data_IF_758582522352
#
_entry.id   IF_758582522352
#
_cell.length_a   1.000
_cell.length_b   1.000
_cell.length_c   1.000
_cell.angle_alpha   90.00
_cell.angle_beta   90.00
_cell.angle_gamma   90.00
#
_symmetry.space_group_name_H-M   'P 1'
#
loop_
_entity.id
_entity.type
_entity.pdbx_description
1 polymer ?
#
# COMPACT_ATOMS: atom_id res chain seq x y z
N UNK A 1 -22.45 -24.41 -42.71
CA UNK A 1 -22.96 -24.92 -41.92
C UNK A 1 -21.88 -26.46 -41.78
N UNK A 2 -20.46 -25.97 -41.24
CA UNK A 2 -19.62 -27.52 -40.83
C UNK A 2 -19.00 -26.60 -39.66
N UNK A 3 -18.72 -27.75 -38.52
CA UNK A 3 -18.41 -26.91 -37.66
C UNK A 3 -16.43 -27.19 -37.08
N UNK A 4 -15.75 -26.12 -36.63
CA UNK A 4 -14.34 -26.23 -36.31
C UNK A 4 -14.90 -25.63 -34.50
N UNK A 5 -13.59 -26.35 -33.80
CA UNK A 5 -14.10 -26.66 -32.58
C UNK A 5 -13.50 -25.40 -31.79
N UNK A 6 -14.35 -25.16 -31.22
CA UNK A 6 -13.54 -23.77 -29.91
C UNK A 6 -12.30 -24.46 -28.89
N UNK A 7 -11.57 -23.55 -29.48
CA UNK A 7 -10.12 -23.73 -28.30
C UNK A 7 -10.79 -23.69 -27.01
N UNK A 8 -10.53 -24.55 -25.98
CA UNK A 8 -10.49 -24.01 -24.59
C UNK A 8 -9.09 -23.76 -23.66
N UNK A 9 -8.70 -23.16 -23.51
CA UNK A 9 -7.40 -22.10 -22.79
C UNK A 9 -7.37 -20.86 -22.71
N UNK A 10 -8.83 -20.19 -22.04
CA UNK A 10 -8.07 -18.93 -21.36
C UNK A 10 -7.80 -19.00 -20.20
N UNK A 11 -6.93 -18.28 -19.28
CA UNK A 11 -6.03 -18.06 -18.50
C UNK A 11 -7.09 -17.83 -17.25
N UNK A 12 -7.25 -19.59 -16.82
CA UNK A 12 -8.01 -19.65 -15.78
C UNK A 12 -7.11 -19.89 -14.51
N UNK A 13 -5.36 -20.47 -14.75
CA UNK A 13 -4.38 -20.88 -14.10
C UNK A 13 -3.75 -20.17 -12.81
N UNK A 14 -4.00 -18.68 -13.02
CA UNK A 14 -3.14 -17.75 -12.12
C UNK A 14 -3.96 -17.33 -10.98
N UNK A 15 -5.04 -17.78 -10.66
CA UNK A 15 -5.86 -16.96 -9.41
C UNK A 15 -5.83 -18.29 -8.47
N UNK A 16 -5.65 -19.24 -8.49
CA UNK A 16 -5.69 -20.57 -7.69
C UNK A 16 -4.80 -20.32 -6.75
N UNK A 17 -2.99 -19.62 -7.33
CA UNK A 17 -2.10 -19.78 -6.62
C UNK A 17 -2.16 -18.98 -5.37
N UNK A 18 -2.58 -17.94 -4.81
CA UNK A 18 -2.69 -17.13 -4.06
C UNK A 18 -3.71 -17.45 -2.92
N UNK A 19 -3.07 -18.14 -1.91
CA UNK A 19 -4.17 -18.41 -0.96
C UNK A 19 -3.55 -17.63 1.06
N UNK A 20 -3.89 -17.22 1.60
CA UNK A 20 -3.11 -17.27 2.70
C UNK A 20 -3.48 -18.74 3.74
N UNK A 21 -2.23 -18.84 4.58
CA UNK A 21 -2.05 -20.21 5.45
C UNK A 21 -3.64 -20.35 6.43
N UNK A 22 -3.84 -21.44 6.54
CA UNK A 22 -4.69 -21.85 7.71
C UNK A 22 -4.43 -21.23 8.83
N UNK A 23 -3.28 -20.79 9.42
CA UNK A 23 -3.03 -20.28 10.98
C UNK A 23 -3.27 -18.71 10.30
N UNK A 24 -2.89 -18.27 9.10
CA UNK A 24 -3.26 -16.76 9.03
C UNK A 24 -4.46 -16.33 9.22
N UNK A 25 -5.84 -17.51 8.36
CA UNK A 25 -7.24 -17.30 8.48
C UNK A 25 -7.28 -17.38 10.13
N UNK A 26 -7.14 -17.79 10.64
CA UNK A 26 -7.43 -18.24 11.87
C UNK A 26 -7.11 -17.27 12.65
N UNK A 27 -5.50 -17.11 12.99
CA UNK A 27 -5.46 -15.28 13.38
C UNK A 27 -6.60 -14.22 12.91
N UNK A 28 -6.38 -14.09 11.69
CA UNK A 28 -7.65 -12.76 11.05
C UNK A 28 -8.65 -12.85 12.12
N UNK A 29 -9.42 -14.28 11.98
CA UNK A 29 -11.10 -14.62 12.31
C UNK A 29 -10.94 -14.20 14.35
N UNK A 30 -9.64 -14.69 14.82
CA UNK A 30 -9.78 -14.44 15.99
C UNK A 30 -9.43 -13.33 16.35
N UNK A 31 -9.00 -12.28 15.79
CA UNK A 31 -8.54 -10.67 15.51
C UNK A 31 -10.10 -9.97 15.25
N UNK A 32 -11.27 -10.63 14.53
CA UNK A 32 -12.36 -10.22 14.42
C UNK A 32 -11.88 -9.05 13.48
N UNK A 33 -11.16 -9.31 12.23
CA UNK A 33 -11.23 -8.59 11.20
C UNK A 33 -12.52 -9.21 10.03
N UNK A 34 -12.49 -8.13 9.16
CA UNK A 34 -13.55 -8.75 8.11
C UNK A 34 -13.06 -9.53 7.42
N UNK A 35 -14.25 -10.52 6.56
CA UNK A 35 -13.76 -11.98 5.93
C UNK A 35 -13.12 -10.84 4.52
N UNK A 36 -13.82 -10.16 3.96
CA UNK A 36 -13.10 -9.32 3.10
C UNK A 36 -11.87 -9.01 2.97
N UNK A 37 -11.45 -8.83 4.16
CA UNK A 37 -9.67 -8.54 4.51
C UNK A 37 -8.97 -9.71 4.25
N UNK A 38 -9.57 -10.77 4.27
CA UNK A 38 -8.26 -11.80 4.44
C UNK A 38 -7.74 -11.83 3.49
N UNK A 39 -7.93 -11.88 2.69
CA UNK A 39 -7.21 -12.14 1.24
C UNK A 39 -7.32 -11.14 0.35
N UNK A 40 -6.19 -10.87 -0.87
CA UNK A 40 -6.48 -9.90 -1.75
C UNK A 40 -5.61 -10.82 -2.88
N UNK A 41 -6.50 -11.24 -3.31
CA UNK A 41 -5.92 -12.14 -4.68
C UNK A 41 -5.10 -10.87 -5.66
N UNK A 42 -4.42 -10.82 -6.49
CA UNK A 42 -3.51 -10.22 -7.08
C UNK A 42 -3.89 -10.03 -8.42
N UNK A 43 -5.22 -9.32 -8.83
CA UNK A 43 -5.83 -8.99 -9.92
C UNK A 43 -6.71 -8.28 -9.79
N UNK A 44 -6.97 -7.56 -11.19
CA UNK A 44 -7.90 -6.25 -11.45
C UNK A 44 -9.38 -6.67 -10.89
N UNK A 45 -9.59 -7.71 -11.76
CA UNK A 45 -11.30 -8.28 -11.04
C UNK A 45 -11.78 -8.63 -9.93
N UNK A 46 -10.58 -8.72 -8.89
CA UNK A 46 -10.71 -8.86 -7.43
C UNK A 46 -10.79 -7.21 -6.76
N UNK A 47 -9.97 -6.26 -7.52
CA UNK A 47 -10.22 -5.34 -7.17
C UNK A 47 -11.70 -4.43 -7.47
N UNK A 48 -12.02 -4.75 -8.50
CA UNK A 48 -13.05 -4.38 -9.05
C UNK A 48 -14.50 -5.22 -8.15
N UNK A 49 -14.27 -5.96 -8.28
CA UNK A 49 -15.34 -6.96 -7.07
C UNK A 49 -15.69 -6.10 -5.89
N UNK A 50 -14.69 -5.92 -5.12
CA UNK A 50 -14.56 -4.70 -4.11
C UNK A 50 -15.14 -4.04 -4.15
N UNK A 51 -14.63 -3.12 -5.14
CA UNK A 51 -15.40 -1.61 -5.66
C UNK A 51 -16.77 -2.05 -5.50
N UNK A 52 -17.36 -2.38 -6.49
CA UNK A 52 -18.93 -3.09 -6.25
C UNK A 52 -19.49 -3.58 -5.34
N UNK A 53 -19.16 -3.88 -4.37
CA UNK A 53 -19.71 -3.84 -3.20
C UNK A 53 -19.43 -2.61 -2.34
N UNK A 54 -18.39 -1.50 -2.37
CA UNK A 54 -18.02 -0.32 -1.56
C UNK A 54 -19.39 0.30 -1.82
N UNK A 55 -19.97 0.77 -0.61
CA UNK A 55 -21.33 2.07 0.29
C UNK A 55 -20.51 3.17 0.33
N UNK A 56 -20.35 4.24 -0.06
CA UNK A 56 -20.13 6.00 0.04
C UNK A 56 -20.21 5.69 1.72
N UNK A 57 -21.73 5.68 1.67
CA UNK A 57 -22.56 6.28 3.20
C UNK A 57 -21.97 5.62 4.07
N UNK A 58 -22.29 4.02 3.67
CA UNK A 58 -21.48 2.91 5.26
C UNK A 58 -20.00 3.16 5.37
N UNK A 59 -19.40 3.96 4.19
CA UNK A 59 -17.52 3.92 4.27
C UNK A 59 -17.52 4.96 5.63
N UNK A 60 -18.73 6.25 5.30
CA UNK A 60 -18.66 7.46 6.07
C UNK A 60 -19.05 7.58 7.27
N UNK A 61 -19.78 6.69 7.52
CA UNK A 61 -20.08 5.92 8.95
C UNK A 61 -19.33 5.27 9.93
N UNK A 62 -18.70 4.39 9.56
CA UNK A 62 -17.86 3.26 9.88
C UNK A 62 -16.25 3.26 9.73
N UNK A 63 -15.80 3.67 8.67
CA UNK A 63 -14.69 3.79 8.13
C UNK A 63 -13.34 3.34 9.21
N UNK A 64 -13.88 4.05 10.48
CA UNK A 64 -12.80 4.15 12.06
C UNK A 64 -12.61 3.14 12.91
N UNK A 65 -13.92 2.05 12.24
CA UNK A 65 -14.14 0.75 13.31
C UNK A 65 -13.18 -0.11 12.22
N UNK A 66 -12.57 -1.06 13.15
CA UNK A 66 -11.68 -2.43 12.81
C UNK A 66 -12.33 -3.28 11.66
N UNK A 67 -13.72 -3.39 12.46
CA UNK A 67 -14.54 -3.91 11.54
C UNK A 67 -15.54 -3.65 10.78
N UNK A 68 -15.32 -1.99 10.55
CA UNK A 68 -16.14 -1.33 9.68
C UNK A 68 -16.27 -1.03 8.06
N UNK A 69 -17.17 -0.69 7.76
CA UNK A 69 -16.83 -0.35 6.26
C UNK A 69 -15.68 -0.07 5.48
N UNK A 70 -14.63 -0.59 4.94
CA UNK A 70 -13.77 -0.07 4.40
C UNK A 70 -13.66 -0.65 2.82
N UNK A 71 -12.97 -0.21 2.00
CA UNK A 71 -12.69 -0.36 0.67
C UNK A 71 -12.06 -1.55 0.52
N UNK A 72 -10.87 -2.14 1.30
CA UNK A 72 -10.14 -3.07 0.82
C UNK A 72 -9.16 -2.90 -0.55
N UNK A 73 -8.83 -1.45 -0.94
CA UNK A 73 -8.73 -1.24 -2.47
C UNK A 73 -7.17 -1.03 -2.45
N UNK A 74 -6.39 -0.62 -1.32
CA UNK A 74 -5.22 0.06 -1.37
C UNK A 74 -4.10 -1.22 -1.73
N UNK A 75 -4.60 -2.12 -1.42
CA UNK A 75 -2.98 -3.09 -2.46
C UNK A 75 -3.08 -3.02 -3.83
N UNK A 76 -4.02 -3.08 -4.09
CA UNK A 76 -4.56 -2.73 -5.45
C UNK A 76 -4.01 -1.36 -6.58
N UNK A 77 -4.61 -0.04 -6.00
CA UNK A 77 -4.05 1.02 -5.99
C UNK A 77 -2.60 1.81 -5.57
N UNK A 78 -2.08 0.65 -4.76
CA UNK A 78 -0.23 1.15 -4.72
C UNK A 78 0.46 -0.10 -5.88
N UNK A 79 0.00 -0.71 -6.47
CA UNK A 79 0.52 -1.78 -7.52
C UNK A 79 -0.26 -0.90 -9.12
N UNK A 80 -1.24 -0.33 -9.05
CA UNK A 80 -1.60 -0.20 -9.97
C UNK A 80 -2.64 -1.12 -11.19
N UNK A 81 -2.95 -1.47 -10.21
CA UNK A 81 -4.14 -3.07 -10.83
C UNK A 81 -5.61 -2.06 -11.03
N UNK A 82 -5.95 -0.89 -10.42
CA UNK A 82 -7.25 -0.04 -10.66
C UNK A 82 -6.62 0.95 -10.63
N UNK A 83 -7.00 2.61 -10.83
CA UNK A 83 -6.56 3.30 -11.09
C UNK A 83 -7.77 4.62 -9.69
N UNK A 84 -7.18 5.57 -8.79
CA UNK A 84 -8.42 5.77 -7.90
C UNK A 84 -9.51 6.85 -8.73
N UNK A 85 -8.86 7.51 -9.99
CA UNK A 85 -9.97 7.90 -11.54
C UNK A 85 -11.16 7.30 -11.56
N UNK A 86 -10.91 6.01 -11.72
CA UNK A 86 -11.29 5.04 -12.83
C UNK A 86 -12.10 4.31 -11.53
N UNK A 87 -11.75 4.68 -10.24
CA UNK A 87 -13.00 3.46 -9.58
C UNK A 87 -13.83 4.70 -9.07
N UNK A 88 -13.44 6.00 -8.77
CA UNK A 88 -14.14 6.89 -8.20
C UNK A 88 -15.17 6.86 -9.39
N UNK A 89 -14.77 7.41 -10.21
CA UNK A 89 -15.91 6.95 -12.15
C UNK A 89 -16.85 6.36 -11.84
N UNK A 90 -16.72 5.07 -11.77
CA UNK A 90 -17.59 3.96 -11.21
C UNK A 90 -18.53 4.38 -10.42
N UNK A 91 -17.64 4.57 -8.92
CA UNK A 91 -18.82 4.55 -7.89
C UNK A 91 -19.44 6.19 -8.46
N UNK A 92 -18.92 7.00 -8.56
CA UNK A 92 -20.28 8.29 -9.20
C UNK A 92 -21.32 7.64 -10.06
N UNK A 93 -21.21 7.03 -10.98
CA UNK A 93 -22.09 6.15 -12.21
C UNK A 93 -23.15 5.92 -11.21
N UNK A 94 -22.63 5.23 -9.88
CA UNK A 94 -23.95 4.36 -8.91
C UNK A 94 -24.47 5.30 -7.79
N UNK A 95 -24.00 6.44 -7.12
CA UNK A 95 -23.88 7.13 -6.14
C UNK A 95 -24.05 9.00 -6.35
N UNK A 96 -24.60 9.38 -5.81
CA UNK A 96 -24.02 11.12 -5.94
C UNK A 96 -22.89 11.24 -5.02
N UNK A 97 -21.56 11.54 -5.34
CA UNK A 97 -20.32 11.42 -4.75
C UNK A 97 -19.70 13.04 -5.23
N UNK A 98 -19.22 13.91 -4.19
CA UNK A 98 -18.55 15.27 -4.43
C UNK A 98 -17.79 14.80 -3.20
N UNK A 99 -16.84 16.05 -3.57
CA UNK A 99 -15.63 16.83 -2.85
C UNK A 99 -15.77 16.10 -1.39
N UNK A 100 -16.74 16.64 -0.66
CA UNK A 100 -17.27 16.67 0.61
C UNK A 100 -16.88 15.29 1.17
N UNK A 101 -16.89 14.26 0.16
CA UNK A 101 -17.91 12.67 0.89
C UNK A 101 -16.03 12.09 1.48
N UNK A 102 -16.32 11.59 2.80
CA UNK A 102 -15.20 11.05 3.24
C UNK A 102 -14.26 9.93 2.15
N UNK A 103 -15.23 9.45 1.80
CA UNK A 103 -14.37 8.69 0.78
C UNK A 103 -13.13 9.19 -0.39
N UNK A 104 -13.30 10.52 -0.75
CA UNK A 104 -13.04 11.15 -1.75
C UNK A 104 -11.82 11.93 -0.27
N UNK A 105 -12.23 12.26 0.05
CA UNK A 105 -10.87 12.81 1.53
C UNK A 105 -10.13 11.86 1.65
N UNK A 106 -10.29 10.59 1.28
CA UNK A 106 -9.38 9.59 1.88
C UNK A 106 -8.20 9.27 0.27
N UNK A 107 -9.35 9.39 -0.96
CA UNK A 107 -7.92 9.73 -1.85
C UNK A 107 -7.39 10.73 -2.05
N UNK A 108 -7.71 11.90 -1.35
CA UNK A 108 -6.92 13.19 -1.74
C UNK A 108 -5.93 12.82 -0.46
N UNK A 109 -5.92 12.67 0.74
CA UNK A 109 -4.62 11.87 1.30
C UNK A 109 -3.16 11.67 0.71
N UNK A 110 -3.87 10.38 -0.37
CA UNK A 110 -3.16 9.46 -0.74
C UNK A 110 -2.27 10.49 -1.78
N UNK A 111 -3.34 11.05 -3.13
CA UNK A 111 -2.55 12.38 -3.86
C UNK A 111 -1.60 13.49 -3.32
N UNK A 112 -2.11 13.92 -2.32
CA UNK A 112 -1.43 14.75 -1.42
C UNK A 112 -0.27 14.13 -0.77
N UNK A 113 0.07 13.22 -0.21
CA UNK A 113 1.34 12.15 -0.06
C UNK A 113 2.22 12.15 -1.17
N UNK A 114 1.71 12.44 -2.50
CA UNK A 114 2.02 11.82 -3.69
C UNK A 114 3.06 13.50 -3.93
N UNK A 115 2.05 14.22 -3.99
CA UNK A 115 2.11 15.42 -4.18
C UNK A 115 3.43 16.23 -3.29
N UNK A 116 3.33 15.89 -2.08
CA UNK A 116 4.62 16.00 -1.20
C UNK A 116 5.74 15.57 -1.58
N UNK A 117 5.88 14.09 -2.46
CA UNK A 117 6.86 13.25 -2.96
C UNK A 117 7.55 14.04 -3.92
N UNK A 118 6.65 14.57 -4.77
CA UNK A 118 6.93 15.16 -5.59
C UNK A 118 7.22 16.53 -5.72
N UNK A 119 7.52 17.10 -4.39
CA UNK A 119 8.24 18.63 -4.36
C UNK A 119 9.29 17.97 -3.86
N UNK A 120 9.73 16.83 -2.41
CA UNK A 120 10.38 17.37 -1.82
C UNK A 120 11.73 15.64 -1.85
N UNK A 121 11.14 14.84 -3.22
CA UNK A 121 12.20 13.65 -3.49
C UNK A 121 11.99 12.94 -2.31
N UNK A 122 13.61 12.47 -1.88
CA UNK A 122 13.98 11.70 -1.39
C UNK A 122 13.95 12.56 0.55
N UNK A 123 13.92 13.65 0.33
CA UNK A 123 14.01 14.40 1.35
C UNK A 123 12.52 14.06 2.58
N UNK A 124 11.44 13.15 1.87
CA UNK A 124 10.55 12.73 3.00
C UNK A 124 10.66 11.36 3.37
N UNK A 125 12.56 10.60 3.43
CA UNK A 125 13.02 9.93 3.86
C UNK A 125 13.83 10.35 5.25
N UNK A 126 13.97 11.47 5.41
CA UNK A 126 14.52 11.84 6.76
C UNK A 126 13.15 12.89 7.32
N UNK A 127 13.45 13.22 8.20
CA UNK A 127 12.63 13.99 9.16
C UNK A 127 12.55 15.58 8.79
N UNK A 128 11.36 15.77 8.46
CA UNK A 128 11.20 16.78 7.66
C UNK A 128 10.69 18.40 8.65
N UNK A 129 10.67 17.95 10.07
CA UNK A 129 10.34 18.85 11.09
C UNK A 129 11.19 17.65 12.48
N UNK A 130 12.59 18.14 12.61
CA UNK A 130 13.03 17.93 13.86
C UNK A 130 12.82 18.32 15.21
N UNK A 131 12.28 19.45 15.15
CA UNK A 131 11.82 20.12 16.44
C UNK A 131 10.12 19.93 16.92
N UNK A 132 9.37 18.98 15.61
CA UNK A 132 8.25 18.48 15.92
C UNK A 132 8.09 16.88 16.70
N UNK A 133 9.32 16.95 17.20
CA UNK A 133 9.75 15.33 18.05
C UNK A 133 9.26 15.38 19.45
N UNK A 134 8.69 15.08 19.99
CA UNK A 134 8.06 15.38 21.44
C UNK A 134 9.36 15.13 22.31
N UNK A 135 10.35 14.09 22.34
CA UNK A 135 10.87 13.87 23.44
C UNK A 135 12.59 14.35 22.60
N UNK A 136 12.47 15.28 21.37
CA UNK A 136 13.99 15.63 20.14
C UNK A 136 14.44 14.31 20.41
N UNK A 137 15.21 14.82 18.81
CA UNK A 137 15.81 13.67 17.86
C UNK A 137 16.58 12.79 18.32
N UNK A 138 17.45 13.06 19.31
CA UNK A 138 18.42 12.40 20.15
C UNK A 138 17.95 11.04 20.91
N UNK A 139 16.22 11.01 21.19
CA UNK A 139 15.99 10.86 22.36
C UNK A 139 15.64 8.97 21.21
N UNK A 140 15.53 9.01 20.13
CA UNK A 140 15.24 8.03 18.81
C UNK A 140 15.74 6.56 18.95
N UNK A 141 15.48 5.42 19.18
CA UNK A 141 16.55 4.24 18.83
C UNK A 141 16.43 3.61 17.37
N UNK A 142 17.57 3.44 16.64
CA UNK A 142 17.29 3.00 15.20
C UNK A 142 17.13 1.60 15.56
N UNK A 143 16.27 0.82 16.05
CA UNK A 143 16.46 -0.31 16.37
C UNK A 143 14.74 -0.81 16.87
N UNK A 144 14.02 -1.90 16.72
CA UNK A 144 12.56 -2.24 16.52
C UNK A 144 12.76 -3.23 17.99
N UNK A 145 12.29 -3.26 18.91
CA UNK A 145 12.27 -4.20 20.14
C UNK A 145 11.88 -5.26 19.30
N UNK A 146 12.59 -5.85 20.22
CA UNK A 146 11.99 -7.92 19.82
C UNK A 146 10.60 -7.90 20.49
N UNK A 147 10.29 -7.62 21.48
CA UNK A 147 8.74 -7.72 22.14
C UNK A 147 7.83 -7.25 20.92
N UNK A 148 7.90 -6.30 20.13
CA UNK A 148 6.84 -6.21 19.29
C UNK A 148 6.93 -6.72 18.25
N UNK A 149 8.17 -6.88 17.52
CA UNK A 149 8.29 -7.81 16.47
C UNK A 149 7.93 -9.62 17.03
N UNK A 150 7.79 -9.98 18.08
CA UNK A 150 7.29 -10.82 18.32
C UNK A 150 5.81 -10.87 18.73
N UNK A 151 5.03 -9.53 19.03
CA UNK A 151 3.90 -9.77 19.09
C UNK A 151 3.44 -10.01 20.53
N UNK A 152 4.61 -9.64 21.52
CA UNK A 152 4.29 -10.15 22.61
C UNK A 152 4.64 -9.05 23.92
N UNK A 153 4.52 -7.56 23.25
CA UNK A 153 4.22 -6.34 23.89
C UNK A 153 3.61 -6.19 25.27
N UNK A 154 2.68 -6.88 25.23
CA UNK A 154 1.64 -7.01 26.77
C UNK A 154 0.88 -6.23 26.32
N UNK A 155 1.06 -5.20 25.17
CA UNK A 155 -0.44 -4.50 25.13
C UNK A 155 -1.41 -4.98 23.96
N UNK A 156 -2.36 -5.78 24.39
CA UNK A 156 -3.07 -6.48 23.07
C UNK A 156 -3.53 -5.45 21.89
N UNK A 157 -3.59 -4.35 21.60
CA UNK A 157 -3.76 -3.47 20.66
C UNK A 157 -2.51 -3.94 19.70
N UNK A 158 -1.39 -3.77 20.50
CA UNK A 158 -0.42 -3.52 19.53
C UNK A 158 0.25 -4.76 19.44
N UNK A 159 0.16 -5.98 20.08
CA UNK A 159 0.17 -7.51 19.66
C UNK A 159 -0.82 -7.90 18.70
N UNK A 160 -2.26 -7.65 18.94
CA UNK A 160 -3.23 -7.93 17.64
C UNK A 160 -2.63 -7.31 16.06
N UNK A 161 -2.35 -5.60 16.74
CA UNK A 161 -1.74 -5.33 15.00
C UNK A 161 -0.42 -5.87 14.55
N UNK A 162 0.32 -6.25 15.21
CA UNK A 162 1.32 -7.14 14.82
C UNK A 162 1.19 -8.12 13.70
N UNK A 163 0.18 -9.48 14.86
CA UNK A 163 -0.11 -10.78 14.54
C UNK A 163 -1.11 -10.15 12.74
N UNK A 164 -2.24 -9.28 13.08
CA UNK A 164 -3.37 -8.86 11.86
C UNK A 164 -2.13 -8.97 10.28
N UNK A 165 -0.87 -7.89 11.03
CA UNK A 165 0.08 -7.53 9.47
C UNK A 165 1.12 -8.50 9.52
N UNK A 166 1.25 -9.49 9.70
CA UNK A 166 1.36 -10.71 9.43
C UNK A 166 0.99 -11.47 8.35
N UNK A 167 -0.27 -12.00 9.23
CA UNK A 167 -1.11 -12.79 8.72
C UNK A 167 -1.75 -12.68 7.22
N UNK A 168 -1.82 -10.95 6.95
CA UNK A 168 -2.39 -10.35 5.82
C UNK A 168 -1.62 -10.10 4.59
N UNK A 169 -0.41 -9.08 5.45
CA UNK A 169 0.33 -7.85 4.75
C UNK A 169 -0.77 -6.78 5.05
N UNK A 170 -1.84 -6.91 5.29
CA UNK A 170 -2.84 -5.28 5.30
C UNK A 170 -2.66 -5.13 7.07
N UNK A 171 -2.87 -3.96 7.10
CA UNK A 171 -3.55 -3.29 8.11
C UNK A 171 -4.64 -2.27 8.22
N UNK A 172 -5.62 -2.32 9.18
CA UNK A 172 -6.22 -1.11 8.98
C UNK A 172 -5.78 0.18 9.64
N UNK A 173 -6.21 1.36 8.86
CA UNK A 173 -5.63 2.78 9.32
C UNK A 173 -5.55 2.59 10.59
N UNK A 174 -6.15 2.93 11.09
CA UNK A 174 -6.57 3.08 13.16
C UNK A 174 -5.55 2.37 13.94
N UNK A 175 -5.29 0.70 13.52
CA UNK A 175 -4.24 -0.03 14.01
C UNK A 175 -2.76 0.53 13.35
N UNK A 176 -2.87 0.51 12.30
CA UNK A 176 -1.22 1.57 11.82
C UNK A 176 -1.29 2.78 12.64
N UNK A 177 -2.11 3.59 13.49
CA UNK A 177 -1.80 4.89 13.83
C UNK A 177 -1.93 4.59 15.39
N UNK A 178 -2.19 3.54 15.87
CA UNK A 178 -1.86 3.38 17.12
C UNK A 178 -0.51 2.74 17.35
N UNK A 179 0.01 1.54 16.23
CA UNK A 179 1.26 0.96 16.22
C UNK A 179 2.09 2.31 15.99
N UNK A 180 2.42 2.72 15.15
CA UNK A 180 3.10 3.94 14.88
C UNK A 180 3.04 5.03 16.23
N UNK A 181 1.74 5.39 17.09
CA UNK A 181 2.16 5.96 18.04
C UNK A 181 2.89 5.26 19.45
N UNK A 182 2.63 4.09 19.66
CA UNK A 182 3.14 3.24 20.59
C UNK A 182 4.47 3.38 20.54
N UNK A 183 5.31 2.44 19.38
CA UNK A 183 6.52 2.98 18.57
C UNK A 183 7.18 4.27 18.70
N UNK A 184 6.88 4.99 17.97
CA UNK A 184 7.17 6.58 18.38
C UNK A 184 7.55 6.93 19.48
N UNK A 185 6.38 7.16 20.06
CA UNK A 185 6.05 7.97 21.62
C UNK A 185 6.31 7.18 22.65
N UNK A 186 6.16 6.32 22.83
CA UNK A 186 6.55 4.76 24.17
C UNK A 186 7.52 4.04 24.16
N UNK A 187 7.94 3.57 23.31
CA UNK A 187 9.49 2.83 23.02
C UNK A 187 10.12 3.95 22.19
N UNK A 188 10.21 4.78 22.13
CA UNK A 188 11.13 5.77 21.23
C UNK A 188 12.21 5.21 20.27
N UNK A 189 11.17 4.31 19.64
CA UNK A 189 11.42 4.16 18.32
C UNK A 189 12.03 4.86 17.01
N UNK A 190 12.92 5.14 16.50
CA UNK A 190 13.10 6.32 14.95
C UNK A 190 12.15 5.65 14.19
N UNK A 191 10.99 6.78 13.69
CA UNK A 191 10.08 6.30 12.88
C UNK A 191 10.39 6.26 11.49
N UNK A 192 12.08 6.06 11.16
CA UNK A 192 12.52 5.87 9.69
C UNK A 192 12.22 3.73 9.84
N UNK A 193 13.08 3.61 10.41
CA UNK A 193 13.42 1.75 11.10
C UNK A 193 11.99 1.19 11.35
N UNK A 194 10.94 1.41 12.40
CA UNK A 194 9.66 1.29 12.00
C UNK A 194 8.68 1.30 10.61
N UNK A 195 8.66 2.61 10.43
CA UNK A 195 8.25 2.78 8.89
C UNK A 195 8.48 1.66 7.79
N UNK A 196 10.07 1.70 7.33
CA UNK A 196 10.90 0.89 6.23
C UNK A 196 10.18 -0.89 6.92
N UNK A 197 10.21 -1.48 8.10
CA UNK A 197 9.92 -2.52 8.72
C UNK A 197 8.23 -2.62 8.32
N UNK A 198 6.90 -1.65 8.81
CA UNK A 198 5.81 -1.75 8.25
C UNK A 198 5.53 -1.79 6.59
N UNK A 199 6.61 -0.93 6.07
CA UNK A 199 6.64 -1.03 4.55
C UNK A 199 6.89 -1.97 3.76
N UNK A 200 7.96 -3.17 4.35
CA UNK A 200 8.32 -4.41 3.74
C UNK A 200 6.92 -5.28 4.05
N UNK A 201 6.53 -5.13 5.19
CA UNK A 201 5.53 -5.83 5.53
C UNK A 201 3.97 -6.07 4.85
N UNK A 202 3.76 -5.00 3.99
CA UNK A 202 2.30 -4.12 3.43
C UNK A 202 2.54 -4.78 2.34
N UNK A 203 1.45 -5.32 1.75
CA UNK A 203 1.11 -5.65 0.28
C UNK A 203 0.32 -4.10 -0.37
N UNK A 204 -0.35 -3.05 0.37
CA UNK A 204 -0.26 -1.63 -0.30
C UNK A 204 1.03 -0.35 0.31
N UNK A 205 2.38 -1.30 0.33
CA UNK A 205 3.25 -0.76 0.97
C UNK A 205 4.05 0.77 -0.28
N UNK A 206 3.26 1.68 -0.03
CA UNK A 206 3.21 2.95 -0.60
C UNK A 206 4.17 3.79 -0.38
N UNK A 207 5.85 4.14 -0.77
CA UNK A 207 6.76 5.12 0.55
C UNK A 207 6.07 6.40 0.68
N UNK A 208 5.72 7.23 -0.15
CA UNK A 208 4.99 8.54 0.17
C UNK A 208 3.63 7.86 0.86
N UNK A 209 3.22 7.06 0.96
CA UNK A 209 1.86 6.95 2.04
C UNK A 209 2.29 6.82 3.13
N UNK A 210 3.16 5.41 3.34
CA UNK A 210 3.69 5.16 4.70
C UNK A 210 4.53 6.20 5.60
N UNK A 211 5.67 7.11 4.28
CA UNK A 211 6.62 7.53 5.48
C UNK A 211 6.39 9.09 5.88
N UNK A 212 5.20 9.48 5.21
CA UNK A 212 4.80 10.36 5.27
C UNK A 212 3.57 10.28 6.88
N UNK A 213 2.86 9.59 6.47
CA UNK A 213 2.04 9.05 7.93
C UNK A 213 2.52 8.86 9.02
N UNK A 214 4.09 8.38 8.69
CA UNK A 214 4.73 8.13 9.77
C UNK A 214 4.84 9.15 10.51
N UNK A 215 5.61 10.31 9.58
CA UNK A 215 5.79 11.63 10.69
C UNK A 215 5.01 12.21 10.69
N UNK A 216 3.58 12.26 10.41
CA UNK A 216 2.46 12.84 10.44
C UNK A 216 2.02 12.50 12.19
N UNK A 217 2.26 11.06 12.50
CA UNK A 217 1.78 10.53 14.26
C UNK A 217 3.10 10.75 14.47
N UNK A 218 4.20 10.90 14.36
CA UNK A 218 5.78 11.18 15.03
C UNK A 218 5.11 13.05 15.30
N UNK A 219 4.60 13.41 14.75
CA UNK A 219 4.80 15.36 14.97
C UNK A 219 5.89 16.16 13.83
N UNK A 220 6.06 15.00 13.16
CA UNK A 220 7.41 16.02 12.24
C UNK A 220 6.71 16.29 11.29
N UNK A 221 5.57 15.88 10.44
CA UNK A 221 4.62 16.15 9.63
C UNK A 221 3.25 16.48 9.80
N UNK A 222 3.35 17.15 11.12
CA UNK A 222 1.64 17.46 11.87
C UNK A 222 2.48 18.63 12.83
N UNK A 223 0.80 19.03 13.66
CA UNK A 223 1.22 20.03 14.54
C UNK A 223 1.08 19.79 16.08
N UNK A 224 0.69 18.59 15.92
CA UNK A 224 0.40 17.65 17.50
C UNK A 224 0.79 16.21 16.95
N UNK A 225 1.51 15.33 17.57
CA UNK A 225 1.43 14.15 17.76
C UNK A 225 0.57 13.08 18.40
N UNK A 226 0.31 11.93 17.25
CA UNK A 226 -0.74 11.61 17.32
C UNK A 226 -0.79 10.65 18.30
N UNK A 227 -1.52 10.74 19.61
CA UNK A 227 -1.62 9.64 20.59
C UNK A 227 -3.27 8.97 20.47
N UNK A 228 -2.55 8.12 21.46
CA UNK A 228 -4.22 7.34 21.70
C UNK A 228 -4.12 6.29 22.51
N UNK A 229 -5.28 5.66 23.61
CA UNK A 229 -5.26 5.50 25.14
C UNK A 229 -6.49 4.22 25.06
N UNK A 230 -6.55 3.41 25.77
CA UNK A 230 -7.29 2.16 25.85
C UNK A 230 -8.94 2.63 25.49
N UNK A 231 -9.50 3.87 25.71
CA UNK A 231 -11.05 3.54 25.31
C UNK A 231 -10.82 4.50 23.94
N UNK A 232 -9.71 4.93 22.92
CA UNK A 232 -9.57 4.85 21.82
C UNK A 232 -9.68 3.42 20.99
N UNK A 233 -8.92 2.24 21.88
CA UNK A 233 -8.68 0.84 21.05
C UNK A 233 -10.49 0.53 21.49
N UNK A 234 -10.95 0.35 22.43
CA UNK A 234 -12.57 -0.23 22.59
C UNK A 234 -13.35 0.71 21.83
N UNK A 235 -13.16 1.62 21.41
CA UNK A 235 -14.34 2.25 20.70
C UNK A 235 -14.32 1.90 19.36
N UNK A 236 -12.71 1.57 18.27
CA UNK A 236 -12.18 1.71 16.94
C UNK A 236 -11.95 -0.01 16.93
N UNK A 237 -12.14 -0.94 18.20
CA UNK A 237 -11.59 -2.37 17.99
C UNK A 237 -12.90 -3.36 17.65
N UNK A 238 -12.70 -4.22 17.28
CA UNK A 238 -13.67 -5.09 16.43
C UNK A 238 -14.74 -5.33 17.55
N UNK A 239 -15.90 -5.57 17.81
CA UNK A 239 -17.16 -5.39 18.60
C UNK A 239 -16.70 -6.89 19.08
N UNK A 240 -17.10 -7.89 18.32
CA UNK A 240 -17.28 -9.47 18.25
C UNK A 240 -14.79 -10.06 19.08
N UNK A 241 -14.73 -9.46 18.69
CA UNK A 241 -13.03 -9.54 19.65
C UNK A 241 -12.89 -8.42 20.01
N UNK A 242 -13.66 -7.63 20.64
CA UNK A 242 -13.12 -7.02 21.78
C UNK A 242 -12.60 -6.90 22.97
N UNK A 243 -12.19 -8.46 23.12
CA UNK A 243 -11.68 -9.17 24.21
C UNK A 243 -10.12 -9.25 23.94
N UNK A 244 -10.12 -9.60 22.62
CA UNK A 244 -8.54 -9.93 22.26
C UNK A 244 -8.02 -8.54 21.51
N UNK A 245 -8.37 -7.38 21.77
CA UNK A 245 -7.80 -6.07 21.90
C UNK A 245 -7.97 -5.06 22.87
N UNK A 246 -8.70 -5.47 24.17
CA UNK A 246 -9.02 -5.02 25.02
C UNK A 246 -7.45 -4.56 25.63
N UNK A 247 -7.33 -3.46 26.13
CA UNK A 247 -6.33 -2.67 26.30
C UNK A 247 -6.61 -1.94 27.62
N UNK A 248 -7.40 -2.13 28.35
CA UNK A 248 -7.32 -1.70 29.58
C UNK A 248 -6.44 -2.29 30.82
N UNK A 249 -5.99 -1.90 31.48
CA UNK A 249 -4.75 -1.74 32.48
C UNK A 249 -3.86 -1.90 32.17
N UNK A 250 -3.27 -1.57 30.83
CA UNK A 250 -1.78 -1.20 30.35
C UNK A 250 -1.41 -0.30 30.40
N UNK A 251 -0.11 -0.19 29.63
CA UNK A 251 0.36 1.55 29.61
C UNK A 251 -0.46 2.64 28.80
N UNK A 252 -1.15 1.89 28.23
CA UNK A 252 -2.11 3.12 27.50
C UNK A 252 -3.15 3.10 27.77
N UNK A 253 -3.07 2.34 28.69
CA UNK A 253 -5.33 2.97 29.96
C UNK A 253 -4.64 4.03 31.05
N UNK A 254 -4.24 5.09 30.39
CA UNK A 254 -4.14 6.85 30.74
C UNK A 254 -4.95 7.98 29.96
N UNK A 255 -4.72 8.96 31.14
CA UNK A 255 -5.30 10.31 30.07
C UNK A 255 -4.65 10.64 29.14
N UNK A 256 -5.25 11.40 28.17
CA UNK A 256 -4.64 12.05 27.42
C UNK A 256 -3.44 12.71 28.01
N UNK A 257 -3.58 13.38 28.70
CA UNK A 257 -2.50 14.21 29.46
C UNK A 257 -1.17 13.35 29.78
N UNK A 258 -1.27 12.44 30.45
CA UNK A 258 -0.33 11.41 30.82
C UNK A 258 0.39 11.01 29.88
N UNK A 259 0.14 10.49 28.56
CA UNK A 259 0.22 10.13 27.14
C UNK A 259 1.35 11.04 27.01
N UNK A 260 0.96 12.69 26.89
CA UNK A 260 1.68 13.65 26.32
C UNK A 260 3.04 13.54 26.87
N UNK A 261 2.85 13.82 28.40
CA UNK A 261 4.00 13.69 29.17
C UNK A 261 5.00 12.85 28.92
N UNK A 262 4.32 10.85 28.96
CA UNK A 262 4.98 9.94 28.34
C UNK A 262 6.06 10.40 26.72
N UNK A 263 5.15 10.74 25.92
CA UNK A 263 6.05 10.99 24.81
C UNK A 263 6.93 12.54 24.51
N UNK A 264 6.75 13.27 25.42
CA UNK A 264 7.98 14.51 25.26
C UNK A 264 9.47 13.71 26.43
N UNK A 265 8.93 12.52 27.11
CA UNK A 265 10.18 12.01 28.40
C UNK A 265 10.95 11.42 27.30
N UNK A 266 12.48 11.63 27.07
CA UNK A 266 13.52 11.15 26.86
C UNK A 266 13.33 9.83 26.62
N UNK A 267 13.20 9.17 27.67
CA UNK A 267 12.97 7.01 27.81
C UNK A 267 12.13 6.65 27.35
N UNK A 268 12.66 5.63 27.07
CA UNK A 268 11.20 4.62 26.40
C UNK A 268 10.63 3.47 27.61
N UNK A 269 9.75 3.55 27.59
CA UNK A 269 8.95 2.45 28.30
C UNK A 269 8.89 1.15 27.86
N UNK A 270 9.11 0.42 28.69
CA UNK A 270 9.57 -1.05 28.56
C UNK A 270 7.65 -1.82 28.09
N UNK A 271 7.80 -3.18 27.52
CA UNK A 271 6.69 -3.61 27.43
C UNK A 271 6.14 -4.18 28.98
N UNK A 272 4.92 -4.48 28.97
CA UNK A 272 3.65 -4.56 30.35
C UNK A 272 4.72 -5.98 30.50
N UNK A 273 4.96 -5.61 32.09
CA UNK A 273 5.57 -7.30 32.69
C UNK A 273 4.91 -8.36 32.59
N UNK A 274 5.54 -9.13 32.98
CA UNK A 274 4.89 -10.68 32.71
C UNK A 274 5.29 -11.49 31.16
N UNK A 275 4.54 -12.81 31.44
CA UNK A 275 4.96 -13.51 29.98
C UNK A 275 3.68 -13.73 28.65
N UNK A 276 4.03 -13.19 27.29
CA UNK A 276 3.04 -12.93 26.46
C UNK A 276 3.66 -13.58 25.56
N UNK A 277 2.48 -14.23 24.59
CA UNK A 277 2.76 -15.65 23.71
C UNK A 277 3.13 -14.72 22.78
N UNK A 278 4.31 -15.61 22.45
CA UNK A 278 5.34 -14.76 20.97
C UNK A 278 4.72 -15.02 20.31
N UNK A 279 4.83 -14.23 18.51
CA UNK A 279 4.97 -15.11 17.16
C UNK A 279 6.27 -15.54 16.97
N UNK A 280 6.50 -16.05 15.77
CA UNK A 280 8.14 -15.76 15.20
C UNK A 280 7.77 -15.08 13.83
N UNK A 281 8.06 -13.88 13.95
CA UNK A 281 8.49 -12.55 13.00
C UNK A 281 8.85 -13.42 11.23
N UNK A 282 7.78 -12.99 10.60
CA UNK A 282 8.49 -13.41 9.29
C UNK A 282 9.25 -12.67 8.70
N UNK A 283 10.24 -13.32 7.73
CA UNK A 283 11.58 -12.69 7.29
C UNK A 283 11.28 -11.74 6.02
N UNK A 284 12.03 -10.52 6.08
CA UNK A 284 11.85 -9.67 5.32
C UNK A 284 13.35 -9.67 4.29
N UNK A 285 13.22 -10.12 2.97
CA UNK A 285 14.06 -10.54 1.93
C UNK A 285 14.68 -9.58 1.03
N UNK A 286 15.57 -9.13 0.65
CA UNK A 286 15.96 -8.26 -0.38
C UNK A 286 15.51 -8.96 -1.86
N UNK A 287 16.31 -10.80 -2.04
CA UNK A 287 15.59 -10.93 -2.68
C UNK A 287 14.26 -11.88 -2.72
N UNK A 288 13.65 -12.42 -4.10
CA UNK A 288 12.70 -13.19 -4.07
C UNK A 288 13.15 -14.05 -3.39
N UNK A 289 12.21 -15.11 -2.31
CA UNK A 289 12.30 -16.40 -1.72
C UNK A 289 12.06 -17.49 -3.40
N UNK A 290 12.78 -18.77 -3.35
CA UNK A 290 12.56 -19.77 -4.39
C UNK A 290 11.14 -20.06 -4.45
N UNK A 291 10.72 -20.09 -3.51
CA UNK A 291 9.32 -20.31 -4.00
C UNK A 291 8.03 -20.02 -4.61
N UNK A 292 8.45 -18.31 -4.47
CA UNK A 292 7.71 -16.84 -5.24
C UNK A 292 8.41 -17.30 -6.66
N UNK A 293 9.55 -17.86 -7.18
CA UNK A 293 9.99 -18.02 -8.80
C UNK A 293 9.45 -18.84 -9.10
N UNK A 294 9.16 -19.61 -8.76
CA UNK A 294 8.35 -21.24 -9.31
C UNK A 294 7.37 -20.54 -10.74
N UNK A 295 7.38 -21.30 -11.80
CA UNK A 295 6.93 -20.76 -12.31
C UNK A 295 6.52 -19.32 -13.43
N UNK A 296 7.61 -18.28 -12.99
CA UNK A 296 7.47 -16.98 -13.36
C UNK A 296 8.70 -17.29 -14.47
N UNK A 297 7.69 -16.52 -15.91
CA UNK A 297 8.61 -16.35 -17.51
C UNK A 297 9.77 -15.11 -17.01
N UNK A 298 10.97 -15.77 -16.02
CA UNK A 298 12.12 -15.40 -16.06
C UNK A 298 12.98 -14.89 -17.79
N UNK A 299 13.93 -13.93 -17.24
CA UNK A 299 14.45 -13.73 -18.54
C UNK A 299 15.36 -13.92 -17.82
N UNK A 300 16.71 -14.78 -18.39
CA UNK A 300 18.11 -14.88 -17.92
C UNK A 300 19.11 -14.06 -18.97
N UNK A 301 18.79 -14.42 -19.99
CA UNK A 301 19.40 -13.69 -21.06
C UNK A 301 18.87 -12.44 -21.81
N UNK A 302 19.32 -11.36 -21.98
CA UNK A 302 19.09 -10.15 -22.45
C UNK A 302 18.38 -10.27 -23.91
N UNK A 303 19.20 -11.15 -24.71
CA UNK A 303 19.34 -11.87 -25.66
C UNK A 303 18.09 -12.44 -26.34
N UNK A 304 17.12 -12.92 -25.56
CA UNK A 304 15.95 -13.66 -25.64
C UNK A 304 14.65 -12.80 -25.67
N UNK A 305 15.20 -11.25 -25.74
CA UNK A 305 14.10 -10.33 -26.26
C UNK A 305 13.90 -10.23 -27.59
N UNK A 306 14.89 -10.45 -28.27
CA UNK A 306 14.69 -10.46 -29.98
C UNK A 306 15.30 -8.95 -29.85
N UNK A 307 15.48 -9.09 -31.34
CA UNK A 307 15.49 -7.42 -32.56
C UNK A 307 13.93 -7.07 -32.26
N UNK A 308 13.68 -6.06 -32.20
CA UNK A 308 12.09 -5.41 -32.01
C UNK A 308 12.71 -3.95 -32.15
N UNK A 309 11.70 -3.32 -33.44
CA UNK A 309 11.44 -1.97 -33.59
C UNK A 309 10.75 -1.21 -32.86
N UNK A 310 9.30 -2.21 -31.84
CA UNK A 310 8.36 -1.80 -31.42
C UNK A 310 8.70 -1.64 -30.15
N UNK A 311 7.86 -0.60 -29.36
CA UNK A 311 8.31 0.04 -27.79
C UNK A 311 8.31 -1.34 -26.65
N UNK A 312 9.40 -1.64 -26.33
CA UNK A 312 9.38 -2.29 -24.77
C UNK A 312 8.75 -1.57 -23.45
N UNK A 313 7.45 -2.03 -23.29
CA UNK A 313 6.95 -1.30 -21.73
C UNK A 313 7.49 -2.02 -20.72
N UNK A 314 8.13 -1.53 -20.16
CA UNK A 314 8.75 -1.83 -18.66
C UNK A 314 7.76 -1.68 -17.54
N UNK A 315 7.35 -3.10 -16.65
CA UNK A 315 6.67 -2.51 -15.52
C UNK A 315 7.41 -3.68 -14.13
N UNK A 316 6.96 -2.58 -13.47
CA UNK A 316 7.55 -2.27 -12.45
C UNK A 316 6.77 -3.13 -11.26
N UNK A 317 7.16 -2.76 -10.21
CA UNK A 317 6.14 -3.64 -8.89
C UNK A 317 4.71 -2.83 -8.85
N UNK A 318 5.03 -1.23 -8.99
CA UNK A 318 3.73 -0.43 -8.65
C UNK A 318 3.25 0.02 -10.21
N UNK A 319 3.12 -0.50 -11.27
CA UNK A 319 2.57 -0.42 -12.09
C UNK A 319 2.14 -1.74 -12.65
N UNK A 320 1.45 -2.45 -12.25
CA UNK A 320 0.74 -3.96 -12.34
C UNK A 320 -0.44 -3.63 -13.06
N UNK A 321 -0.79 -3.05 -13.29
CA UNK A 321 -2.01 -2.70 -14.44
C UNK A 321 -2.46 -3.24 -15.34
N UNK A 322 -3.35 -3.79 -15.84
CA UNK A 322 -3.76 -4.44 -16.99
C UNK A 322 -2.92 -4.08 -18.91
N UNK A 323 -2.85 -4.91 -19.72
CA UNK A 323 -2.22 -4.33 -20.53
C UNK A 323 -3.36 -3.15 -21.63
N UNK A 324 -2.75 -2.49 -22.15
CA UNK A 324 -3.77 -1.52 -22.66
C UNK A 324 -4.49 -2.10 -23.98
N UNK A 325 -5.83 -2.19 -24.20
CA UNK A 325 -6.51 -3.04 -25.00
C UNK A 325 -6.13 -2.64 -26.41
N UNK A 326 -5.63 -3.20 -27.39
CA UNK A 326 -4.98 -3.65 -28.96
C UNK A 326 -3.66 -4.17 -29.07
N UNK A 327 -3.34 -3.82 -29.94
CA UNK A 327 -1.89 -4.02 -29.71
C UNK A 327 -1.00 -3.92 -28.98
N UNK A 328 -0.55 -5.23 -28.50
CA UNK A 328 0.05 -5.69 -27.18
C UNK A 328 1.84 -5.44 -27.34
N UNK A 329 2.07 -4.54 -26.72
CA UNK A 329 3.79 -4.00 -26.84
C UNK A 329 4.39 -5.19 -25.78
N UNK A 330 5.43 -5.92 -26.29
CA UNK A 330 5.99 -6.45 -25.19
C UNK A 330 6.03 -5.84 -24.17
N UNK A 331 5.65 -6.38 -23.03
CA UNK A 331 6.30 -6.04 -21.81
C UNK A 331 6.78 -6.75 -21.23
N UNK A 332 7.97 -6.18 -20.40
CA UNK A 332 9.18 -6.98 -19.70
C UNK A 332 8.82 -6.40 -17.80
N UNK A 333 8.43 -7.24 -17.58
CA UNK A 333 8.80 -7.03 -15.96
C UNK A 333 9.82 -6.59 -15.38
N UNK A 334 10.31 -5.69 -14.32
CA UNK A 334 11.38 -5.57 -13.96
C UNK A 334 11.61 -5.57 -12.28
N UNK A 335 12.56 -6.34 -12.19
CA UNK A 335 12.33 -6.81 -10.11
C UNK A 335 13.91 -5.87 -9.86
N UNK A 336 14.37 -4.60 -9.44
CA UNK A 336 15.53 -4.21 -9.59
C UNK A 336 16.31 -4.59 -8.25
N UNK A 337 17.10 -5.62 -8.45
CA UNK A 337 17.46 -5.84 -6.43
C UNK A 337 18.12 -5.18 -5.58
N UNK A 338 18.73 -4.26 -6.69
CA UNK A 338 19.22 -2.66 -5.81
C UNK A 338 18.00 -2.28 -4.57
N UNK A 339 17.00 -2.00 -4.93
CA UNK A 339 15.97 -1.10 -4.70
C UNK A 339 15.68 -2.33 -3.30
N UNK A 340 15.62 -3.47 -3.69
CA UNK A 340 14.85 -4.52 -2.84
C UNK A 340 16.09 -4.72 -1.32
N UNK A 341 17.44 -4.34 -1.93
CA UNK A 341 18.52 -4.48 -0.86
C UNK A 341 18.11 -3.56 0.01
N UNK A 342 17.48 -1.90 -0.17
CA UNK A 342 17.13 -1.17 0.66
C UNK A 342 16.49 -1.31 1.60
N UNK A 343 14.80 -1.87 0.81
CA UNK A 343 13.98 -1.93 1.32
C UNK A 343 13.22 -3.51 1.05
N UNK A 344 13.96 -4.35 1.97
CA UNK A 344 13.20 -5.50 1.49
C UNK A 344 11.82 -5.78 2.29
N UNK A 345 11.11 -7.24 1.70
CA UNK A 345 9.77 -7.29 1.31
C UNK A 345 9.54 -8.55 2.00
N UNK A 346 8.45 -8.77 2.59
CA UNK A 346 7.87 -10.18 3.07
C UNK A 346 7.98 -11.01 1.97
N UNK A 347 7.67 -12.92 1.77
CA UNK A 347 7.90 -13.46 1.52
C UNK A 347 5.98 -13.57 0.75
N UNK A 348 5.07 -13.04 1.77
CA UNK A 348 4.57 -12.75 1.03
C UNK A 348 3.93 -11.78 0.14
N UNK A 349 4.42 -10.66 0.04
CA UNK A 349 4.63 -9.57 -1.18
C UNK A 349 5.14 -9.67 -2.36
N UNK A 350 6.16 -10.89 -1.88
CA UNK A 350 6.97 -11.14 -3.38
C UNK A 350 5.89 -12.12 -3.88
N UNK A 351 5.73 -13.05 -3.50
CA UNK A 351 4.30 -14.16 -4.00
C UNK A 351 3.53 -13.37 -4.78
N UNK A 352 2.52 -12.23 -3.79
CA UNK A 352 1.66 -11.53 -4.89
C UNK A 352 2.24 -10.62 -5.78
N UNK A 353 3.29 -10.02 -5.55
CA UNK A 353 3.68 -9.13 -6.73
C UNK A 353 4.36 -10.22 -7.77
N UNK A 354 4.90 -10.88 -7.55
CA UNK A 354 5.08 -12.12 -8.88
C UNK A 354 4.38 -12.50 -9.50
N UNK A 355 3.23 -13.62 -8.51
CA UNK A 355 2.26 -14.08 -9.46
C UNK A 355 1.63 -12.77 -10.45
N UNK A 356 1.21 -11.62 -10.19
CA UNK A 356 0.69 -10.69 -10.95
C UNK A 356 1.69 -10.00 -12.05
N UNK A 357 3.07 -9.91 -11.72
CA UNK A 357 4.22 -10.19 -13.17
C UNK A 357 3.72 -11.01 -13.86
N UNK A 358 3.89 -12.39 -13.54
CA UNK A 358 3.70 -13.50 -14.38
C UNK A 358 2.23 -13.35 -15.13
N UNK A 359 1.45 -12.81 -14.59
CA UNK A 359 0.47 -12.32 -15.33
C UNK A 359 -0.01 -11.54 -16.45
N UNK A 360 0.84 -10.40 -16.03
CA UNK A 360 0.76 -9.32 -17.17
C UNK A 360 2.08 -8.51 -18.10
N UNK A 361 3.29 -9.49 -17.68
CA UNK A 361 4.42 -9.81 -18.17
C UNK A 361 5.06 -10.98 -19.08
N UNK A 362 5.54 -10.53 -20.27
CA UNK A 362 5.83 -11.45 -21.19
C UNK A 362 7.24 -12.36 -20.56
N UNK A 363 7.98 -11.37 -20.06
CA UNK A 363 9.12 -11.95 -19.42
C UNK A 363 9.65 -11.29 -18.26
N UNK A 364 10.53 -11.73 -17.10
CA UNK A 364 10.50 -11.28 -16.07
C UNK A 364 12.07 -11.40 -15.82
N UNK A 365 12.72 -9.77 -15.47
CA UNK A 365 14.18 -9.72 -15.15
C UNK A 365 14.52 -9.61 -13.74
N UNK A 366 15.34 -10.17 -12.82
CA UNK A 366 15.22 -10.16 -11.51
C UNK A 366 16.91 -10.20 -11.24
N UNK A 367 17.63 -8.90 -11.34
CA UNK A 367 18.57 -8.37 -11.02
C UNK A 367 19.20 -7.08 -10.88
N UNK A 368 19.98 -6.47 -10.58
CA UNK A 368 20.13 -5.01 -11.05
C UNK A 368 20.01 -4.84 -12.77
N UNK A 369 19.02 -4.23 -12.73
CA UNK A 369 18.38 -3.43 -14.31
C UNK A 369 18.64 -2.52 -14.92
N UNK A 370 20.21 -1.76 -13.91
CA UNK A 370 20.66 -0.79 -15.17
C UNK A 370 21.48 -1.06 -16.23
N UNK A 371 22.28 -2.27 -15.94
CA UNK A 371 22.58 -2.43 -17.31
C UNK A 371 22.02 -3.38 -18.08
N UNK A 372 21.21 -3.84 -17.93
CA UNK A 372 19.97 -4.40 -19.13
C UNK A 372 19.21 -3.02 -19.61
N UNK A 373 18.68 -1.94 -19.19
CA UNK A 373 18.02 -0.61 -20.07
C UNK A 373 19.33 0.12 -20.47
N UNK A 374 20.85 -0.09 -20.01
CA UNK A 374 22.15 0.31 -20.75
C UNK A 374 21.89 -0.11 -21.96
N UNK A 375 22.21 -1.39 -22.07
CA UNK A 375 22.02 -2.26 -23.44
C UNK A 375 20.50 -1.97 -24.03
N UNK A 376 19.96 -2.15 -23.93
CA UNK A 376 18.42 -1.77 -24.61
C UNK A 376 18.34 -0.53 -24.89
N UNK A 377 18.89 0.65 -24.57
CA UNK A 377 19.26 1.86 -25.07
C UNK A 377 19.94 1.82 -25.97
N UNK A 378 21.07 1.51 -25.79
CA UNK A 378 22.19 1.44 -26.76
C UNK A 378 22.15 0.63 -28.43
N UNK A 379 20.84 -0.22 -28.07
CA UNK A 379 20.40 -0.44 -29.11
C UNK A 379 18.93 -0.04 -29.85
N UNK A 380 18.57 1.40 -29.67
CA UNK A 380 17.75 2.11 -29.88
C UNK A 380 16.39 1.76 -29.72
N UNK A 381 16.10 0.80 -28.69
CA UNK A 381 14.49 0.10 -28.98
C UNK A 381 13.82 1.27 -27.82
N UNK A 382 12.73 1.73 -28.39
CA UNK A 382 11.81 2.66 -27.54
C UNK A 382 11.65 1.82 -26.13
N UNK A 383 11.54 2.53 -25.10
CA UNK A 383 11.38 2.13 -23.82
C UNK A 383 10.12 2.89 -23.08
N UNK A 384 9.01 2.70 -22.64
CA UNK A 384 8.33 3.17 -21.76
C UNK A 384 8.22 2.41 -20.62
N UNK A 385 7.83 3.53 -19.30
CA UNK A 385 7.74 3.06 -17.99
C UNK A 385 6.87 3.90 -17.34
N UNK A 386 5.50 3.88 -16.30
CA UNK A 386 5.15 4.73 -15.37
C UNK A 386 6.09 5.08 -14.39
N UNK A 387 5.69 6.72 -14.02
CA UNK A 387 6.64 6.86 -12.48
C UNK A 387 6.51 5.70 -11.22
N UNK A 388 7.96 5.20 -10.85
CA UNK A 388 7.07 3.98 -9.44
C UNK A 388 7.76 5.72 -8.30
N UNK A 389 6.67 5.42 -7.25
CA UNK A 389 6.90 6.08 -6.03
C UNK A 389 8.27 5.52 -5.49
N UNK A 390 8.89 4.14 -5.44
CA UNK A 390 10.33 3.71 -4.54
C UNK A 390 11.30 4.47 -5.74
N UNK A 391 12.11 4.94 -4.87
CA UNK A 391 13.39 5.87 -5.15
C UNK A 391 14.38 5.02 -5.95
N UNK A 392 14.96 3.69 -5.27
CA UNK A 392 15.81 3.12 -6.40
C UNK A 392 14.81 2.91 -8.25
N UNK A 393 13.77 2.46 -8.10
CA UNK A 393 13.18 2.57 -9.54
C UNK A 393 12.48 3.89 -9.74
N UNK A 394 12.52 4.95 -9.33
CA UNK A 394 11.94 6.34 -9.71
C UNK A 394 13.04 6.90 -10.48
N UNK A 395 15.07 6.77 -9.86
CA UNK A 395 16.50 6.81 -10.47
C UNK A 395 16.39 6.27 -12.18
N UNK A 396 15.99 4.82 -12.06
CA UNK A 396 16.43 3.69 -12.38
C UNK A 396 15.69 4.18 -14.21
N UNK A 397 14.23 4.66 -13.96
CA UNK A 397 13.29 4.83 -15.08
C UNK A 397 13.32 5.70 -15.36
N UNK A 398 14.27 7.09 -14.95
CA UNK A 398 14.68 8.47 -15.25
C UNK A 398 14.65 8.87 -16.61
N UNK A 399 13.78 9.72 -17.07
CA UNK A 399 13.44 10.36 -18.71
C UNK A 399 13.38 9.42 -20.06
N UNK A 400 12.46 7.83 -18.79
CA UNK A 400 11.40 7.41 -20.12
C UNK A 400 10.66 7.54 -20.33
N UNK A 401 9.85 7.74 -21.26
CA UNK A 401 8.25 8.35 -21.23
C UNK A 401 7.53 7.26 -20.86
N UNK A 402 6.54 7.71 -19.97
CA UNK A 402 5.27 7.04 -19.19
C UNK A 402 4.43 6.37 -20.33
N UNK A 403 3.46 5.34 -20.12
CA UNK A 403 2.67 4.94 -21.31
C UNK A 403 1.06 6.32 -21.35
N UNK A 404 0.47 6.38 -22.16
CA UNK A 404 -0.33 7.39 -22.40
C UNK A 404 -1.49 7.16 -20.99
N UNK A 405 -1.92 7.93 -19.75
CA UNK A 405 -2.85 8.10 -18.84
C UNK A 405 -3.54 8.82 -18.89
N UNK A 406 -4.74 9.29 -18.21
CA UNK A 406 -5.26 10.16 -18.47
C UNK A 406 -5.14 10.79 -16.88
N UNK A 407 -5.38 12.16 -17.07
CA UNK A 407 -5.31 13.10 -15.96
C UNK A 407 -5.11 12.68 -14.30
N UNK A 408 -4.55 13.02 -13.56
CA UNK A 408 -4.51 12.66 -12.40
C UNK A 408 -5.97 12.86 -11.64
N UNK A 409 -6.71 12.31 -10.69
CA UNK A 409 -7.98 12.35 -10.17
C UNK A 409 -8.08 14.12 -9.57
N UNK A 410 -6.81 14.43 -8.86
CA UNK A 410 -6.91 15.52 -8.27
C UNK A 410 -5.90 16.78 -9.30
N UNK A 411 -6.57 18.17 -9.02
CA UNK A 411 -5.54 18.67 -9.35
C UNK A 411 -4.09 18.98 -8.83
N UNK A 412 -3.61 19.08 -9.02
CA UNK A 412 -2.19 19.23 -8.50
C UNK A 412 -1.44 20.64 -8.23
N UNK A 413 -1.68 21.30 -7.10
CA UNK A 413 -1.11 22.34 -7.26
C UNK A 413 0.14 22.96 -7.64
N UNK A 414 0.45 23.92 -8.72
CA UNK A 414 2.06 24.21 -8.72
C UNK A 414 3.04 24.19 -7.65
N UNK A 415 2.62 25.18 -6.59
CA UNK A 415 3.67 25.63 -5.46
C UNK A 415 3.30 24.23 -4.40
N UNK A 416 4.34 24.53 -3.45
CA UNK A 416 4.18 22.88 -2.55
C UNK A 416 3.69 23.82 -1.49
N UNK A 417 3.08 22.46 -0.73
CA UNK A 417 1.97 22.54 -0.15
C UNK A 417 2.23 21.40 1.17
N UNK A 418 2.43 22.06 2.47
CA UNK A 418 2.52 21.31 3.33
C UNK A 418 1.50 21.03 4.49
N UNK A 419 0.37 21.14 4.34
CA UNK A 419 -1.07 20.85 4.71
C UNK A 419 -1.99 20.70 3.72
N UNK A 420 -2.20 18.80 3.93
CA UNK A 420 -3.50 18.52 3.61
C UNK A 420 -4.62 19.36 2.80
N UNK A 421 -5.40 20.27 4.10
CA UNK A 421 -6.33 20.64 4.01
C UNK A 421 -6.10 22.30 2.90
N UNK A 422 -5.04 23.15 2.77
CA UNK A 422 -4.51 23.46 2.13
C UNK A 422 -4.45 23.27 0.35
N UNK A 423 -3.76 21.82 0.61
CA UNK A 423 -3.58 21.53 -0.72
C UNK A 423 -4.96 21.40 -1.29
N UNK A 424 -5.67 20.47 -0.55
CA UNK A 424 -6.81 19.65 -0.82
C UNK A 424 -8.28 21.01 -1.67
N UNK A 425 -8.06 21.89 -0.73
CA UNK A 425 -8.66 23.52 -1.37
C UNK A 425 -7.94 24.01 -2.63
N UNK A 426 -6.84 24.37 -2.40
CA UNK A 426 -6.30 24.60 -3.84
C UNK A 426 -6.44 23.73 -5.12
N UNK A 427 -6.48 22.44 -4.83
CA UNK A 427 -7.00 21.13 -5.83
C UNK A 427 -8.10 21.31 -6.28
N UNK A 428 -8.85 22.29 -5.62
CA UNK A 428 -10.53 22.33 -5.50
C UNK A 428 -11.08 23.59 -6.37
N UNK A 429 -9.94 24.37 -6.02
CA UNK A 429 -9.99 25.65 -6.99
C UNK A 429 -9.16 25.54 -8.84
N UNK A 430 -8.37 24.74 -8.47
CA UNK A 430 -8.14 24.45 -9.44
C UNK A 430 -8.93 23.79 -10.55
N UNK A 431 -9.64 22.59 -9.91
CA UNK A 431 -11.21 22.13 -10.51
C UNK A 431 -12.10 21.61 -9.65
N UNK A 432 -13.06 22.74 -9.97
CA UNK A 432 -14.42 23.13 -8.61
C UNK A 432 -14.69 21.95 -8.81
N UNK A 433 -15.25 21.00 -10.28
CA UNK A 433 -16.53 20.17 -10.29
C UNK A 433 -15.50 19.01 -10.40
N UNK A 434 -15.70 18.17 -9.54
CA UNK A 434 -15.51 16.65 -9.57
C UNK A 434 -15.49 15.74 -11.11
N UNK A 435 -16.88 16.51 -11.61
CA UNK A 435 -17.01 15.38 -12.69
C UNK A 435 -16.65 15.57 -13.23
N UNK A 436 -16.03 16.95 -14.13
CA UNK A 436 -15.38 17.08 -14.89
C UNK A 436 -13.52 16.29 -14.78
N UNK A 437 -13.42 16.13 -13.55
CA UNK A 437 -11.89 15.28 -13.48
C UNK A 437 -12.33 13.64 -13.33
N UNK A 438 -13.57 13.11 -13.28
CA UNK A 438 -14.16 11.99 -13.65
C UNK A 438 -14.36 11.75 -15.08
N UNK A 439 -14.54 12.46 -16.31
CA UNK A 439 -15.03 12.57 -17.40
C UNK A 439 -14.31 11.59 -18.31
N UNK A 440 -12.81 12.10 -17.77
CA UNK A 440 -11.74 10.87 -18.73
C UNK A 440 -11.59 9.75 -17.89
N UNK A 441 -12.16 9.53 -17.27
CA UNK A 441 -12.11 7.91 -16.39
C UNK A 441 -13.29 7.53 -16.82
N UNK A 442 -14.17 7.78 -17.14
CA UNK A 442 -15.92 7.20 -17.27
C UNK A 442 -15.69 5.63 -17.61
N UNK A 443 -14.76 5.55 -19.01
CA UNK A 443 -14.83 4.47 -20.11
C UNK A 443 -13.78 3.68 -19.07
N UNK A 444 -13.17 3.68 -18.64
CA UNK A 444 -12.12 2.62 -17.33
C UNK A 444 -12.79 2.32 -16.54
N UNK A 445 -13.66 3.07 -16.07
CA UNK A 445 -14.50 2.54 -14.61
C UNK A 445 -15.58 1.61 -15.08
N UNK A 446 -16.61 2.24 -16.64
CA UNK A 446 -17.82 1.46 -17.04
C UNK A 446 -16.79 -0.43 -17.71
N UNK A 447 -15.52 0.11 -17.96
CA UNK A 447 -15.01 -1.31 -18.41
C UNK A 447 -14.77 -2.58 -17.17
N UNK A 448 -14.35 -1.52 -16.33
CA UNK A 448 -13.71 -2.82 -15.29
C UNK A 448 -15.03 -2.96 -14.71
N UNK A 449 -16.13 -2.27 -14.34
CA UNK A 449 -17.34 -3.27 -14.02
C UNK A 449 -17.50 -3.90 -14.89
N UNK A 450 -17.87 -3.61 -15.62
CA UNK A 450 -18.52 -4.78 -17.06
C UNK A 450 -17.74 -5.89 -17.29
N UNK A 451 -16.21 -6.28 -16.47
CA UNK A 451 -15.49 -7.71 -16.12
C UNK A 451 -16.31 -8.36 -15.43
N UNK A 452 -16.93 -7.96 -14.28
CA UNK A 452 -17.90 -8.38 -13.38
C UNK A 452 -19.32 -10.00 -14.01
N UNK A 453 -19.78 -8.87 -15.22
CA UNK A 453 -20.68 -9.41 -15.19
C UNK A 453 -21.06 -10.78 -16.88
N UNK A 454 -19.82 -10.87 -17.10
CA UNK A 454 -18.87 -11.94 -17.65
C UNK A 454 -18.94 -13.74 -17.15
N UNK A 455 -18.95 -13.98 -16.29
CA UNK A 455 -18.98 -14.33 -14.79
C UNK A 455 -20.47 -15.34 -14.84
N UNK A 456 -20.97 -15.91 -14.41
CA UNK A 456 -21.80 -16.43 -13.54
C UNK A 456 -21.72 -17.05 -12.53
N UNK A 457 -22.02 -16.44 -11.36
CA UNK A 457 -21.80 -16.42 -10.02
C UNK A 457 -21.93 -17.96 -9.59
#
# INVERSE_FOLDING_TARGET
MSIAPASPDGPEAASEAWAPGPADLTTLRVAGIPAALHRFPPSAQAAWARLAELKPASYARSRNALDGAVSGLSPYFAHGLIEPGAALAALAARHRIGYEDKLVFEFGWRAFFHHVRARRRDAILDTLRPEGLPAGPAAYRARLPDDVLEARSGVPAIDQAVRVLYASGYLHNHARMWLASYLVHLRKVDWRVAADWLYGHLLDGDLACNHLSWQWVAGSFSSKPYLFNADNVARYAPVAASRTWRSAGTLIDRSYEALEQLARQGRASGPEPGAHPAVEPPGLWAEPPAEALAGLPRLDDPAELGAATAALDLVHPWALGEPPAGARPQRLGLVHLPAHAARPWSARRWAWVLARMAAVCDRVWIDDAAPLLQSLRAQGRPLRAAPAPESGYARLLAGLAAPPAPPPLFADPAGSCTSFSRWYAQSQALAPHLEDRLRPWAAAGAAGLGTLSLFPG
#
